data_IF_871171121564
#
_entry.id   IF_871171121564
#
_cell.length_a   1.000
_cell.length_b   1.000
_cell.length_c   1.000
_cell.angle_alpha   90.00
_cell.angle_beta   90.00
_cell.angle_gamma   90.00
#
_symmetry.space_group_name_H-M   'P 1'
#
loop_
_entity.id
_entity.type
_entity.pdbx_description
1 polymer ?
#
# COMPACT_ATOMS: atom_id res chain seq x y z
N UNK A 1 9.74 41.78 10.02
CA UNK A 1 9.73 41.42 9.07
C UNK A 1 9.12 41.52 7.88
N UNK A 2 8.42 43.01 8.11
CA UNK A 2 8.01 43.71 6.64
C UNK A 2 8.97 43.95 5.69
N UNK A 3 10.14 44.90 6.79
CA UNK A 3 11.58 45.64 6.19
C UNK A 3 12.32 44.40 5.80
N UNK A 4 12.38 43.00 6.22
CA UNK A 4 13.42 41.86 6.04
C UNK A 4 12.98 41.10 4.83
N UNK A 5 11.56 41.54 4.54
CA UNK A 5 10.54 41.11 2.72
C UNK A 5 11.00 41.53 2.00
N UNK A 6 11.51 43.11 2.34
CA UNK A 6 11.71 44.51 1.58
C UNK A 6 12.34 43.98 -0.05
N UNK A 7 13.58 43.68 0.57
CA UNK A 7 14.57 42.90 -0.25
C UNK A 7 14.54 41.62 -0.79
N UNK A 8 13.73 41.10 -0.18
CA UNK A 8 13.49 39.47 -0.26
C UNK A 8 12.88 38.92 -1.59
N UNK A 9 13.57 38.36 -3.06
CA UNK A 9 12.89 37.94 -3.98
C UNK A 9 12.71 36.43 -3.47
N UNK A 10 11.36 35.88 -3.43
CA UNK A 10 11.07 34.64 -3.52
C UNK A 10 11.60 33.68 -5.01
N UNK A 11 11.42 34.27 -5.42
CA UNK A 11 11.73 33.36 -6.88
C UNK A 11 13.51 33.08 -7.14
N UNK A 12 13.69 33.64 -6.55
CA UNK A 12 15.44 33.40 -6.95
C UNK A 12 15.92 32.26 -5.63
N UNK A 13 17.00 31.10 -5.58
CA UNK A 13 17.29 30.40 -4.61
C UNK A 13 17.91 30.81 -4.32
N UNK A 14 17.90 30.92 -2.48
CA UNK A 14 18.96 31.59 -1.35
C UNK A 14 20.09 31.84 -1.82
N UNK A 15 20.73 30.46 -2.14
CA UNK A 15 22.13 30.97 -2.16
C UNK A 15 22.66 30.47 -3.69
N UNK A 16 23.70 30.88 -4.34
CA UNK A 16 24.06 30.57 -6.11
C UNK A 16 24.68 29.07 -5.67
N UNK A 17 25.40 28.64 -4.77
CA UNK A 17 25.81 27.12 -4.49
C UNK A 17 25.14 26.05 -4.11
N UNK A 18 23.81 26.20 -3.89
CA UNK A 18 22.63 25.64 -3.73
C UNK A 18 21.95 25.63 -2.15
N UNK A 19 21.13 24.77 -1.92
CA UNK A 19 20.54 24.93 -0.37
C UNK A 19 20.13 23.35 -0.15
N UNK A 20 21.35 23.50 0.93
CA UNK A 20 20.65 21.68 1.85
C UNK A 20 19.50 21.70 2.34
N UNK A 21 18.83 20.99 2.52
CA UNK A 21 17.41 20.77 3.04
C UNK A 21 17.49 19.36 3.33
N UNK A 22 17.45 19.62 4.96
CA UNK A 22 16.94 18.63 5.87
C UNK A 22 15.70 17.91 5.98
N UNK A 23 15.45 17.18 5.57
CA UNK A 23 14.06 16.12 6.08
C UNK A 23 13.86 15.51 7.16
N UNK A 24 12.82 16.09 7.87
CA UNK A 24 12.58 14.84 8.99
C UNK A 24 10.73 14.54 8.71
N UNK A 25 10.77 13.10 8.90
CA UNK A 25 9.26 12.69 9.29
C UNK A 25 9.11 11.92 10.15
N UNK A 26 8.07 12.68 10.67
CA UNK A 26 7.08 11.66 11.49
C UNK A 26 5.74 11.32 11.29
N UNK A 27 5.95 9.92 11.29
CA UNK A 27 4.68 8.71 11.04
C UNK A 27 3.60 9.14 11.96
N UNK A 28 2.60 10.01 11.89
CA UNK A 28 1.22 10.09 12.91
C UNK A 28 0.77 8.94 13.05
N UNK A 29 0.41 7.87 12.11
CA UNK A 29 -0.69 7.30 12.00
C UNK A 29 -0.75 6.67 10.81
N UNK A 30 -0.70 4.94 10.38
CA UNK A 30 -1.20 4.17 9.03
C UNK A 30 -2.24 4.16 8.96
N UNK A 31 -3.66 4.99 8.08
CA UNK A 31 -5.00 4.92 8.16
C UNK A 31 -5.66 3.42 7.45
N UNK A 32 -4.63 2.83 6.69
CA UNK A 32 -5.61 1.80 5.79
C UNK A 32 -4.66 1.35 5.20
N UNK A 33 -4.53 0.19 4.39
CA UNK A 33 -3.66 -0.05 3.19
C UNK A 33 -4.72 -1.13 2.53
N UNK A 34 -4.60 -0.74 1.49
CA UNK A 34 -6.26 -1.06 0.10
C UNK A 34 -5.47 -1.95 -0.40
N UNK A 35 -5.62 -2.92 -0.45
CA UNK A 35 -4.91 -4.01 -1.65
C UNK A 35 -5.56 -3.88 -2.81
N UNK A 36 -7.21 -3.40 -3.04
CA UNK A 36 -7.62 -2.99 -4.70
C UNK A 36 -6.84 -2.15 -4.61
N UNK A 37 -6.59 -1.06 -4.41
CA UNK A 37 -5.79 0.33 -5.25
C UNK A 37 -4.56 -0.02 -5.36
N UNK A 38 -3.83 -1.14 -4.18
CA UNK A 38 -2.52 -0.84 -4.31
C UNK A 38 -1.44 0.12 -3.28
N UNK A 39 -2.02 0.57 -2.34
CA UNK A 39 -1.81 1.82 -1.87
C UNK A 39 -1.74 1.23 -0.59
N UNK A 40 -1.21 2.49 0.49
CA UNK A 40 -1.53 2.94 2.00
C UNK A 40 -1.70 4.49 2.05
N UNK A 41 -2.59 4.37 2.78
CA UNK A 41 -2.96 5.90 3.50
C UNK A 41 -2.13 5.98 4.70
N UNK A 42 -1.26 7.28 4.86
CA UNK A 42 -0.92 7.51 6.39
C UNK A 42 -0.83 9.02 6.52
N UNK A 43 -1.11 9.55 7.60
CA UNK A 43 -0.82 10.20 8.44
C UNK A 43 0.60 11.10 8.54
N UNK A 44 0.87 11.62 7.95
CA UNK A 44 2.79 12.43 8.29
C UNK A 44 2.57 13.63 8.75
N UNK A 45 3.69 14.02 9.80
CA UNK A 45 4.54 15.79 9.90
C UNK A 45 5.50 15.43 8.98
N UNK A 46 5.57 15.99 8.04
CA UNK A 46 6.69 16.42 6.98
C UNK A 46 7.73 17.70 7.18
N UNK A 47 8.63 17.62 7.99
CA UNK A 47 9.57 18.75 8.49
C UNK A 47 10.76 19.20 6.92
N UNK A 48 10.65 20.00 6.82
CA UNK A 48 11.42 20.59 5.69
C UNK A 48 12.59 22.04 6.84
N UNK A 49 14.21 21.28 6.59
CA UNK A 49 14.58 22.36 7.56
C UNK A 49 15.69 23.08 6.27
N UNK A 50 15.84 24.31 6.03
CA UNK A 50 16.63 24.89 5.36
C UNK A 50 17.31 26.38 5.67
N UNK A 51 18.36 26.52 5.34
CA UNK A 51 19.37 27.91 5.68
C UNK A 51 19.10 29.08 4.27
N UNK A 52 18.42 29.98 4.81
CA UNK A 52 18.00 31.18 3.85
C UNK A 52 18.61 32.38 4.49
N UNK A 53 19.70 33.12 4.14
CA UNK A 53 20.26 34.22 4.87
C UNK A 53 19.42 35.20 4.64
N UNK A 54 18.99 35.42 3.33
CA UNK A 54 17.76 36.31 3.41
C UNK A 54 16.94 36.87 4.33
N UNK A 55 16.75 35.47 5.26
CA UNK A 55 15.74 35.69 6.24
C UNK A 55 16.62 36.10 7.60
N UNK A 56 17.64 36.26 7.54
CA UNK A 56 18.20 36.45 8.94
C UNK A 56 18.02 37.81 9.46
N UNK A 57 17.32 37.83 11.22
CA UNK A 57 17.08 39.16 11.71
C UNK A 57 17.85 39.14 12.54
N UNK A 58 19.20 38.43 12.79
CA UNK A 58 19.99 38.66 13.85
C UNK A 58 20.71 40.30 14.68
N UNK A 59 20.87 41.13 13.53
CA UNK A 59 21.22 42.06 13.54
C UNK A 59 20.26 43.35 13.75
N UNK A 60 18.94 43.13 13.86
CA UNK A 60 17.21 43.70 13.65
C UNK A 60 17.41 43.89 15.65
N UNK A 61 17.01 45.11 15.80
CA UNK A 61 16.48 45.63 17.16
C UNK A 61 15.32 44.90 17.62
N UNK A 62 15.40 44.00 18.79
CA UNK A 62 14.86 43.00 19.49
C UNK A 62 15.23 41.68 19.37
N UNK A 63 15.98 41.54 18.45
CA UNK A 63 16.22 40.13 17.66
C UNK A 63 16.97 39.30 18.86
N UNK A 64 17.62 39.82 19.92
CA UNK A 64 18.43 39.77 20.85
C UNK A 64 17.28 38.87 22.12
N UNK A 65 16.25 39.14 22.02
CA UNK A 65 14.79 38.73 22.95
C UNK A 65 14.69 37.56 22.37
N UNK A 66 14.42 37.07 20.88
CA UNK A 66 13.65 36.13 20.15
C UNK A 66 14.47 35.00 19.61
N UNK A 67 14.07 34.20 20.50
CA UNK A 67 14.59 32.89 20.32
C UNK A 67 14.48 32.16 18.59
N UNK A 68 12.97 31.94 18.32
CA UNK A 68 12.89 31.79 16.94
C UNK A 68 11.21 32.73 16.83
N UNK A 69 10.78 33.24 15.37
CA UNK A 69 9.83 33.78 15.08
C UNK A 69 8.66 33.03 14.62
N UNK A 70 7.75 32.39 15.65
CA UNK A 70 6.67 31.83 14.80
C UNK A 70 5.85 32.15 13.76
N UNK A 71 5.49 31.89 12.39
CA UNK A 71 4.16 32.62 11.75
C UNK A 71 3.60 31.97 11.16
N UNK A 72 2.23 32.53 10.81
CA UNK A 72 0.95 32.44 10.54
C UNK A 72 1.26 31.39 8.99
N UNK A 73 0.33 30.43 8.48
CA UNK A 73 1.13 29.94 7.16
C UNK A 73 0.77 30.65 5.80
N UNK A 74 -0.02 31.93 6.02
CA UNK A 74 0.10 33.06 5.19
C UNK A 74 0.45 33.67 4.60
N UNK A 75 2.21 33.13 5.44
CA UNK A 75 3.70 33.68 5.06
C UNK A 75 4.05 32.69 3.83
N UNK A 76 3.76 31.73 4.32
CA UNK A 76 4.32 30.20 3.21
C UNK A 76 5.06 31.18 1.40
N UNK A 77 3.74 32.01 1.00
CA UNK A 77 3.25 32.33 -0.23
C UNK A 77 4.36 33.62 -0.12
N UNK A 78 4.95 34.01 0.59
CA UNK A 78 5.99 35.30 0.94
C UNK A 78 7.21 34.74 0.57
N UNK A 79 7.55 33.38 0.63
CA UNK A 79 8.91 33.03 1.11
C UNK A 79 9.35 32.07 -0.02
N UNK A 80 10.80 31.58 -0.22
CA UNK A 80 11.07 31.06 -1.69
C UNK A 80 10.99 29.38 -0.61
N UNK A 81 10.30 28.45 -1.74
CA UNK A 81 10.18 26.95 -0.62
C UNK A 81 11.20 25.76 -1.77
N UNK A 82 11.78 25.06 -0.83
CA UNK A 82 11.85 24.26 -1.74
C UNK A 82 11.83 22.81 -2.84
N UNK A 83 9.99 23.21 -2.94
CA UNK A 83 9.38 22.68 -4.00
C UNK A 83 9.60 21.04 -3.41
N UNK A 84 9.91 20.47 -2.43
CA UNK A 84 10.03 19.22 -2.08
C UNK A 84 8.54 18.87 -2.16
N UNK A 85 8.51 17.12 -3.16
CA UNK A 85 6.84 16.73 -3.33
C UNK A 85 7.08 15.53 -3.02
N UNK A 86 5.85 14.64 -2.61
CA UNK A 86 6.19 12.96 -3.25
C UNK A 86 5.69 12.30 -4.32
N UNK A 87 6.52 12.57 -5.08
CA UNK A 87 6.82 12.14 -6.72
C UNK A 87 5.56 10.76 -7.21
N UNK A 88 5.98 9.58 -6.08
CA UNK A 88 5.17 8.44 -6.51
C UNK A 88 3.88 8.22 -5.44
N UNK A 89 3.35 9.92 -5.16
CA UNK A 89 2.32 9.38 -4.35
C UNK A 89 0.93 9.37 -5.34
N UNK A 90 -0.04 8.68 -4.63
CA UNK A 90 -1.35 8.38 -5.71
C UNK A 90 -1.95 9.49 -5.57
N UNK A 91 -1.93 10.58 -4.33
CA UNK A 91 -2.72 11.46 -3.84
C UNK A 91 -2.62 11.87 -2.38
N UNK A 92 -2.22 13.14 -2.32
CA UNK A 92 -1.55 13.88 -1.12
C UNK A 92 -2.72 15.42 -0.78
N UNK A 93 -3.02 15.35 0.67
CA UNK A 93 -3.89 16.37 0.57
C UNK A 93 -3.35 17.21 2.56
N UNK A 94 -2.56 18.59 2.29
CA UNK A 94 -2.59 18.75 3.21
C UNK A 94 -3.60 19.14 4.22
N UNK A 95 -3.98 18.52 5.49
CA UNK A 95 -4.79 18.81 7.15
C UNK A 95 -4.98 20.04 7.09
N UNK A 96 -6.54 20.54 7.11
CA UNK A 96 -7.09 21.59 7.10
C UNK A 96 -8.24 21.23 8.44
N UNK A 97 -8.22 22.53 9.35
CA UNK A 97 -9.01 22.72 10.52
C UNK A 97 -8.80 24.19 11.76
N UNK A 98 -9.29 25.06 11.56
CA UNK A 98 -9.81 25.55 10.42
C UNK A 98 -9.19 25.90 9.28
N UNK A 99 -7.79 26.22 9.77
CA UNK A 99 -6.94 26.42 8.04
C UNK A 99 -5.84 25.58 8.07
N UNK A 100 -5.37 25.74 7.35
CA UNK A 100 -3.92 24.35 7.14
C UNK A 100 -3.01 24.22 7.90
N UNK A 101 -2.83 23.44 8.20
CA UNK A 101 -2.03 22.76 9.64
C UNK A 101 -0.65 23.10 8.81
N UNK A 102 0.34 24.15 8.64
CA UNK A 102 1.32 24.59 8.05
C UNK A 102 1.97 24.94 9.19
N UNK A 103 3.37 24.47 10.19
CA UNK A 103 4.00 24.74 11.02
C UNK A 103 4.98 25.93 10.30
N UNK A 104 5.24 27.46 10.39
CA UNK A 104 6.59 28.08 9.74
C UNK A 104 7.29 28.52 11.16
N UNK A 105 8.40 28.53 11.04
CA UNK A 105 9.14 29.02 11.99
C UNK A 105 10.83 29.67 11.62
N UNK A 106 10.93 30.64 11.66
CA UNK A 106 12.32 31.17 10.97
C UNK A 106 13.35 31.57 12.38
N UNK A 107 14.67 31.11 12.84
CA UNK A 107 15.79 31.05 13.20
C UNK A 107 16.11 32.55 13.46
N UNK A 108 16.96 32.89 14.09
CA UNK A 108 17.45 34.52 13.99
C UNK A 108 18.75 34.57 12.95
N UNK A 109 19.13 33.41 13.03
CA UNK A 109 20.27 32.69 12.05
C UNK A 109 19.51 32.92 10.38
N UNK A 110 18.36 32.71 10.10
CA UNK A 110 17.84 32.76 9.14
C UNK A 110 17.86 31.09 8.62
N UNK A 111 17.76 30.49 9.59
CA UNK A 111 17.08 29.02 8.95
C UNK A 111 15.72 29.15 9.45
N UNK A 112 15.08 28.51 8.16
CA UNK A 112 13.51 27.97 8.03
C UNK A 112 12.94 26.90 8.74
N UNK A 113 12.34 26.70 9.76
CA UNK A 113 11.80 25.20 9.48
C UNK A 113 10.16 25.29 9.68
N UNK A 114 9.72 24.39 8.21
CA UNK A 114 8.59 24.54 7.63
C UNK A 114 8.30 22.91 8.33
N UNK A 115 6.41 23.03 8.73
CA UNK A 115 6.54 21.62 8.94
C UNK A 115 4.91 21.63 8.38
N UNK A 116 4.56 20.27 7.64
CA UNK A 116 3.12 20.26 7.02
C UNK A 116 2.78 19.32 7.94
N UNK A 117 1.50 19.14 8.28
CA UNK A 117 0.58 17.82 8.51
C UNK A 117 -0.33 17.32 7.02
N UNK A 118 0.35 16.15 6.24
CA UNK A 118 -0.06 15.83 5.44
C UNK A 118 -0.59 14.34 5.67
N UNK A 119 -1.75 14.15 4.55
CA UNK A 119 -2.20 12.86 4.81
C UNK A 119 -1.80 12.35 3.01
N UNK A 120 -1.36 11.13 3.10
CA UNK A 120 -0.51 10.48 1.55
C UNK A 120 -0.59 9.67 1.73
N UNK A 121 -1.17 9.22 0.12
CA UNK A 121 -1.70 7.89 -0.13
C UNK A 121 -0.44 7.37 -1.22
N UNK A 122 0.39 6.28 -0.66
CA UNK A 122 1.63 6.06 -1.30
C UNK A 122 1.50 4.82 -2.06
N UNK A 123 2.09 4.56 -2.84
CA UNK A 123 1.78 2.88 -3.76
C UNK A 123 2.26 1.57 -2.96
N UNK A 124 1.65 0.66 -3.10
CA UNK A 124 2.78 -0.80 -2.71
C UNK A 124 2.52 -1.89 -3.53
N UNK A 125 3.74 -2.06 -3.17
CA UNK A 125 3.83 -3.69 -3.78
C UNK A 125 3.43 -4.64 -3.31
N UNK A 126 2.37 -5.73 -3.91
CA UNK A 126 1.81 -6.43 -3.07
C UNK A 126 1.57 -7.61 -3.85
N UNK A 127 2.95 -8.86 -3.40
CA UNK A 127 2.62 -10.13 -3.80
C UNK A 127 1.94 -10.94 -3.25
N UNK A 128 0.69 -11.33 -3.61
CA UNK A 128 -0.15 -12.62 -3.32
C UNK A 128 0.31 -14.03 -3.17
N UNK A 129 1.30 -14.24 -4.18
CA UNK A 129 1.59 -15.55 -4.29
C UNK A 129 1.75 -16.93 -2.98
N UNK A 130 1.91 -16.37 -1.48
CA UNK A 130 2.18 -16.74 -0.13
C UNK A 130 0.82 -16.40 0.58
N UNK A 131 -0.60 -15.90 -0.25
CA UNK A 131 -1.67 -15.14 0.38
C UNK A 131 -2.31 -16.67 1.20
N UNK A 132 -2.31 -16.43 2.36
CA UNK A 132 -2.71 -15.40 3.89
C UNK A 132 -1.47 -14.79 4.46
N UNK A 133 0.33 -15.50 4.12
CA UNK A 133 0.97 -14.99 5.24
C UNK A 133 2.19 -14.27 3.60
N UNK A 134 1.61 -13.51 3.08
CA UNK A 134 2.09 -12.54 2.09
C UNK A 134 3.23 -11.54 2.78
N UNK A 135 3.57 -10.60 2.43
CA UNK A 135 4.25 -9.74 2.56
C UNK A 135 4.05 -8.09 1.85
N UNK A 136 3.80 -6.72 2.02
CA UNK A 136 3.78 -6.04 1.42
C UNK A 136 4.18 -4.70 1.86
N UNK A 137 5.21 -4.74 0.33
CA UNK A 137 6.19 -3.28 0.87
C UNK A 137 5.54 -2.14 0.25
N UNK A 138 5.23 -0.77 1.06
CA UNK A 138 4.80 0.38 0.54
C UNK A 138 6.08 1.39 0.31
N UNK A 139 6.47 2.20 -0.68
CA UNK A 139 7.45 2.90 -0.99
C UNK A 139 6.94 4.32 -1.09
N UNK A 140 7.99 5.21 0.07
CA UNK A 140 7.16 6.85 -0.37
C UNK A 140 8.17 7.37 -0.99
N UNK A 141 8.72 8.12 -1.84
CA UNK A 141 9.66 8.84 -2.73
C UNK A 141 9.83 10.22 -2.26
N UNK A 142 10.75 11.21 -1.99
CA UNK A 142 10.47 12.27 -1.80
C UNK A 142 11.43 13.06 -2.54
N UNK A 143 11.19 14.04 -3.27
CA UNK A 143 12.61 14.48 -4.48
C UNK A 143 11.72 16.14 -4.60
N UNK A 144 12.70 17.35 -5.11
CA UNK A 144 12.01 18.54 -5.46
C UNK A 144 11.84 18.77 -6.58
N UNK A 145 10.48 18.74 -7.20
CA UNK A 145 9.86 19.25 -8.32
C UNK A 145 10.39 19.68 -8.91
N UNK A 146 10.98 20.84 -8.84
CA UNK A 146 11.55 21.72 -9.73
C UNK A 146 12.99 21.75 -9.76
N UNK A 147 13.72 21.59 -9.12
CA UNK A 147 15.02 22.12 -8.73
C UNK A 147 16.20 20.46 -8.69
N UNK A 148 17.30 20.58 -9.18
CA UNK A 148 18.21 19.80 -9.71
C UNK A 148 19.62 19.64 -8.63
N UNK A 149 20.10 18.61 -8.05
CA UNK A 149 21.56 18.29 -7.07
C UNK A 149 21.55 19.62 -6.86
N UNK A 150 22.25 20.53 -8.41
CA UNK A 150 23.17 21.50 -8.08
C UNK A 150 22.52 22.65 -7.35
N UNK A 151 21.21 23.19 -7.18
CA UNK A 151 20.39 24.42 -6.64
C UNK A 151 19.64 23.53 -5.11
N UNK A 152 19.18 22.29 -5.12
CA UNK A 152 19.13 22.36 -3.90
C UNK A 152 19.04 20.65 -3.65
N UNK A 153 19.96 20.23 -2.57
CA UNK A 153 20.20 19.26 -1.84
C UNK A 153 19.34 18.65 -0.64
N UNK A 154 18.40 17.10 -0.84
CA UNK A 154 17.81 16.72 -0.27
C UNK A 154 18.77 15.57 0.98
N UNK A 155 18.50 16.21 2.15
CA UNK A 155 19.17 15.02 3.22
C UNK A 155 18.54 14.48 4.51
N UNK A 156 18.15 12.95 4.51
CA UNK A 156 17.66 12.96 6.08
C UNK A 156 18.14 13.67 7.15
N UNK A 157 17.54 13.70 7.89
CA UNK A 157 18.22 15.31 9.13
C UNK A 157 19.10 14.21 9.71
N UNK A 158 20.23 14.80 9.67
CA UNK A 158 21.84 14.37 10.04
C UNK A 158 21.99 14.34 11.29
N UNK A 159 21.22 15.19 12.49
CA UNK A 159 21.38 15.11 13.76
C UNK A 159 19.74 14.40 14.25
N UNK A 160 20.15 13.18 15.36
CA UNK A 160 18.93 12.67 15.54
C UNK A 160 18.05 11.90 15.17
N UNK A 161 16.64 11.81 14.91
CA UNK A 161 15.81 10.38 14.36
C UNK A 161 15.29 11.08 13.42
N UNK A 162 15.96 10.81 11.76
CA UNK A 162 15.22 11.36 10.65
C UNK A 162 13.81 10.84 10.27
N UNK A 163 13.62 9.58 10.74
CA UNK A 163 12.18 9.37 10.49
C UNK A 163 11.76 8.47 11.79
N UNK A 164 10.87 9.33 12.61
CA UNK A 164 9.96 8.35 13.57
C UNK A 164 8.93 8.04 13.00
N UNK A 165 8.43 6.68 13.78
CA UNK A 165 7.20 6.58 13.90
C UNK A 165 6.31 6.84 15.29
N UNK A 166 5.12 7.69 15.60
CA UNK A 166 4.95 7.20 17.21
C UNK A 166 3.36 6.63 17.54
N UNK A 167 2.47 6.47 16.12
CA UNK A 167 1.16 6.00 16.19
C UNK A 167 0.98 4.61 16.26
N UNK A 168 0.15 3.94 16.31
CA UNK A 168 0.12 2.68 16.57
C UNK A 168 0.43 1.97 15.09
N UNK A 169 0.90 1.12 15.14
CA UNK A 169 1.28 0.67 13.73
C UNK A 169 0.31 -1.03 13.10
N UNK A 170 -0.09 -0.95 14.33
CA UNK A 170 -0.77 -2.03 14.23
C UNK A 170 -2.30 -1.39 13.48
N UNK A 171 -2.61 -2.18 11.82
CA UNK A 171 -3.89 -2.44 11.87
C UNK A 171 -4.56 -3.68 12.03
N UNK A 172 -6.13 -3.86 11.88
CA UNK A 172 -6.75 -4.78 12.24
C UNK A 172 -6.35 -6.14 11.28
N UNK A 173 -5.98 -5.66 10.09
CA UNK A 173 -5.56 -6.69 8.58
C UNK A 173 -3.88 -6.79 8.53
N UNK A 174 -3.35 -6.08 9.47
CA UNK A 174 -1.66 -6.27 8.91
C UNK A 174 -1.08 -5.56 10.32
N UNK A 175 0.34 -5.92 10.15
CA UNK A 175 0.85 -5.27 11.33
C UNK A 175 2.40 -4.92 10.35
N UNK A 176 2.47 -3.35 10.64
CA UNK A 176 4.08 -3.15 10.31
C UNK A 176 5.23 -3.83 11.11
N UNK A 177 5.94 -4.26 10.39
CA UNK A 177 7.46 -5.50 10.77
C UNK A 177 8.48 -4.54 11.13
N UNK A 178 8.58 -3.53 10.18
CA UNK A 178 9.90 -2.58 10.33
C UNK A 178 9.99 -1.44 9.23
N UNK A 179 10.86 -0.60 8.91
CA UNK A 179 10.81 -0.06 8.10
C UNK A 179 12.26 0.87 7.82
N UNK A 180 12.67 1.29 6.25
CA UNK A 180 14.03 1.43 5.89
C UNK A 180 13.86 3.54 5.47
N UNK A 181 14.92 3.75 5.56
CA UNK A 181 15.06 5.12 4.79
C UNK A 181 16.47 4.73 4.41
N UNK A 182 16.03 5.45 3.01
CA UNK A 182 17.46 5.37 2.10
C UNK A 182 17.59 6.85 1.47
N UNK A 183 18.68 7.30 0.95
CA UNK A 183 19.17 8.52 0.13
C UNK A 183 19.33 7.95 -1.19
N UNK A 184 18.55 8.08 -2.59
CA UNK A 184 18.98 7.84 -3.44
C UNK A 184 19.52 9.03 -4.56
N UNK A 185 19.84 8.42 -5.79
CA UNK A 185 19.30 9.98 -6.72
C UNK A 185 19.04 9.27 -8.01
N UNK A 186 18.22 10.20 -9.01
CA UNK A 186 17.78 9.92 -9.68
C UNK A 186 17.66 10.98 -11.04
N UNK A 187 18.66 9.78 -12.08
CA UNK A 187 18.86 10.84 -13.42
C UNK A 187 17.39 10.92 -14.26
N UNK A 188 17.19 12.41 -14.49
CA UNK A 188 16.67 13.05 -14.90
C UNK A 188 17.19 13.10 -16.57
N UNK A 189 16.33 12.96 -18.13
CA UNK A 189 17.06 13.89 -19.23
C UNK A 189 17.65 15.47 -18.84
N UNK A 190 16.69 15.69 -17.90
CA UNK A 190 16.96 17.51 -17.47
C UNK A 190 18.32 17.56 -16.22
N UNK A 191 18.74 16.15 -15.58
CA UNK A 191 19.52 16.58 -15.12
C UNK A 191 19.76 15.19 -13.85
N UNK A 192 20.17 15.86 -12.41
CA UNK A 192 20.08 14.96 -11.61
C UNK A 192 19.66 15.21 -10.30
N UNK A 193 18.39 14.20 -9.66
CA UNK A 193 17.51 14.90 -8.49
C UNK A 193 18.28 13.57 -7.15
N UNK A 194 18.42 14.65 -6.42
CA UNK A 194 18.35 13.84 -4.98
C UNK A 194 17.04 13.08 -4.35
N UNK A 195 16.81 12.51 -4.15
CA UNK A 195 15.80 11.39 -3.76
C UNK A 195 15.77 10.80 -2.27
N UNK A 196 14.75 10.89 -1.50
CA UNK A 196 14.56 10.04 -0.06
C UNK A 196 13.46 9.38 -0.43
N UNK A 197 13.77 8.28 0.06
CA UNK A 197 13.06 7.25 -0.05
C UNK A 197 12.86 6.38 1.58
N UNK A 198 11.69 6.65 1.75
CA UNK A 198 10.95 5.43 2.64
C UNK A 198 10.20 4.11 2.62
N UNK A 199 10.65 2.83 3.07
CA UNK A 199 10.44 1.81 2.60
C UNK A 199 9.39 1.54 4.37
N UNK A 200 8.26 0.96 3.95
CA UNK A 200 7.29 0.75 4.96
C UNK A 200 7.07 -0.76 4.94
N UNK A 201 7.33 -2.01 5.95
CA UNK A 201 6.83 -3.41 5.27
C UNK A 201 5.80 -3.81 6.13
N UNK A 202 4.96 -4.45 6.23
CA UNK A 202 3.78 -4.73 6.52
C UNK A 202 3.73 -6.26 6.44
N UNK A 203 3.13 -7.16 7.69
CA UNK A 203 2.71 -8.68 7.32
C UNK A 203 1.09 -8.85 7.90
N UNK A 204 0.72 -9.74 7.05
CA UNK A 204 -1.13 -9.73 7.18
C UNK A 204 -0.95 -10.64 8.44
N UNK A 205 -2.12 -10.25 9.25
CA UNK A 205 -2.67 -11.15 10.47
C UNK A 205 -3.35 -12.46 9.69
N UNK A 206 -2.83 -13.30 9.61
CA UNK A 206 -4.03 -14.32 8.87
C UNK A 206 -4.88 -15.05 9.26
N UNK A 207 -4.80 -14.88 10.79
CA UNK A 207 -5.74 -15.90 11.47
C UNK A 207 -7.23 -15.90 11.71
N UNK A 208 -7.62 -14.31 10.67
CA UNK A 208 -9.37 -14.57 10.31
C UNK A 208 -9.57 -15.49 9.51
N UNK A 209 -8.85 -15.48 8.12
CA UNK A 209 -8.52 -15.72 6.86
C UNK A 209 -8.34 -17.72 7.16
N UNK A 210 -7.86 -18.00 8.45
CA UNK A 210 -7.52 -19.56 8.44
C UNK A 210 -8.87 -19.61 8.76
N UNK A 211 -9.48 -19.02 9.92
CA UNK A 211 -10.80 -19.29 10.53
C UNK A 211 -12.43 -19.22 9.69
N UNK A 212 -12.47 -18.50 8.75
CA UNK A 212 -12.98 -17.99 7.89
C UNK A 212 -13.63 -18.60 6.83
N UNK A 213 -12.28 -18.88 5.89
CA UNK A 213 -11.86 -19.67 5.03
C UNK A 213 -11.27 -20.94 4.58
N UNK A 214 -10.15 -20.94 5.15
CA UNK A 214 -9.55 -22.58 5.16
C UNK A 214 -10.45 -23.42 6.32
N UNK A 215 -10.90 -23.15 7.23
CA UNK A 215 -11.39 -24.23 8.14
C UNK A 215 -12.69 -24.50 7.47
N UNK A 216 -13.92 -23.70 7.33
CA UNK A 216 -14.93 -24.08 6.32
C UNK A 216 -14.54 -24.94 4.74
N UNK A 217 -13.93 -24.78 4.64
CA UNK A 217 -13.84 -25.64 2.86
C UNK A 217 -13.04 -26.38 3.49
N UNK A 218 -12.81 -26.45 4.29
CA UNK A 218 -11.77 -28.08 4.91
C UNK A 218 -12.64 -28.97 5.06
N UNK A 219 -13.40 -28.50 6.13
CA UNK A 219 -15.20 -29.13 6.33
C UNK A 219 -15.98 -29.43 5.32
N UNK A 220 -15.90 -28.48 4.38
CA UNK A 220 -16.87 -28.89 3.36
C UNK A 220 -16.65 -30.12 2.50
N UNK A 221 -15.00 -30.49 2.38
CA UNK A 221 -14.35 -31.70 1.64
C UNK A 221 -14.71 -32.50 2.71
N UNK A 222 -14.66 -32.44 4.08
CA UNK A 222 -14.70 -33.59 4.73
C UNK A 222 -16.14 -34.09 4.73
N UNK A 223 -17.08 -33.18 4.84
CA UNK A 223 -18.32 -33.95 4.16
C UNK A 223 -19.03 -34.52 3.66
N UNK A 224 -18.26 -33.87 1.93
CA UNK A 224 -18.16 -34.03 0.70
C UNK A 224 -17.63 -36.06 0.92
N UNK A 225 -16.97 -35.92 1.71
CA UNK A 225 -16.49 -37.61 1.82
C UNK A 225 -17.71 -38.70 2.39
N UNK A 226 -18.40 -38.32 3.34
CA UNK A 226 -19.25 -39.08 4.17
C UNK A 226 -20.36 -39.19 2.95
N UNK A 227 -20.47 -38.94 1.57
CA UNK A 227 -21.27 -39.31 0.60
C UNK A 227 -20.61 -40.74 0.30
N UNK A 228 -19.53 -40.93 0.43
CA UNK A 228 -18.72 -42.04 0.36
C UNK A 228 -19.25 -43.78 1.09
N UNK A 229 -19.64 -43.13 2.24
CA UNK A 229 -20.04 -44.06 3.43
C UNK A 229 -21.55 -44.44 3.39
N UNK A 230 -22.14 -43.75 2.42
CA UNK A 230 -23.92 -44.15 2.25
C UNK A 230 -23.92 -44.94 1.70
N UNK A 231 -25.18 -45.89 1.46
CA UNK A 231 -25.05 -47.57 1.07
C UNK A 231 -25.47 -46.78 -0.34
N UNK A 232 -25.64 -47.86 -1.29
CA UNK A 232 -25.47 -47.53 -2.67
C UNK A 232 -26.77 -47.52 -3.39
N UNK A 233 -27.83 -47.71 -2.67
CA UNK A 233 -29.33 -47.91 -3.00
C UNK A 233 -29.77 -46.42 -2.52
N UNK A 234 -29.37 -45.35 -1.88
CA UNK A 234 -30.01 -44.05 -1.10
C UNK A 234 -29.01 -43.09 -2.13
N UNK A 235 -29.15 -43.26 -3.59
CA UNK A 235 -28.72 -42.56 -4.45
C UNK A 235 -28.65 -40.82 -4.77
N UNK A 236 -30.38 -40.60 -4.01
CA UNK A 236 -30.96 -39.62 -3.82
C UNK A 236 -29.81 -39.18 -2.72
N UNK A 237 -29.73 -39.20 -1.30
CA UNK A 237 -28.76 -38.52 -0.58
C UNK A 237 -27.82 -38.07 -0.96
N UNK A 238 -26.89 -39.20 -1.95
CA UNK A 238 -25.58 -39.35 -2.33
C UNK A 238 -25.22 -38.08 -3.74
N UNK A 239 -26.39 -37.66 -3.67
CA UNK A 239 -26.42 -36.66 -5.07
C UNK A 239 -26.44 -35.09 -4.37
N UNK A 240 -27.97 -35.43 -2.87
CA UNK A 240 -28.06 -33.67 -2.77
C UNK A 240 -26.90 -33.42 -2.04
N UNK A 241 -26.07 -34.26 -1.44
CA UNK A 241 -24.75 -34.04 0.03
C UNK A 241 -23.33 -33.52 -1.38
N UNK A 242 -23.23 -33.81 -2.61
CA UNK A 242 -22.31 -33.76 -3.52
C UNK A 242 -22.34 -32.59 -4.08
N UNK A 243 -23.93 -31.91 -4.23
CA UNK A 243 -24.29 -30.51 -4.80
C UNK A 243 -24.12 -29.34 -4.39
N UNK A 244 -24.73 -30.09 -3.07
CA UNK A 244 -25.13 -28.59 -2.01
C UNK A 244 -23.61 -28.82 -1.30
N UNK A 245 -22.59 -29.31 -1.35
CA UNK A 245 -21.40 -29.04 -0.75
C UNK A 245 -20.67 -28.02 -2.04
N UNK A 246 -20.60 -28.48 -2.95
CA UNK A 246 -20.10 -27.62 -4.28
C UNK A 246 -21.04 -26.33 -4.39
N UNK A 247 -22.19 -26.00 -4.01
CA UNK A 247 -22.77 -24.81 -4.25
C UNK A 247 -22.35 -23.82 -2.87
N UNK A 248 -22.06 -24.67 -1.34
CA UNK A 248 -21.48 -24.15 -0.75
C UNK A 248 -19.96 -23.42 -0.61
N UNK A 249 -19.40 -24.54 -1.51
CA UNK A 249 -17.99 -24.09 -2.02
C UNK A 249 -17.89 -22.99 -2.92
N UNK A 250 -18.97 -22.86 -4.12
CA UNK A 250 -18.78 -21.65 -5.06
C UNK A 250 -19.41 -20.61 -4.38
N UNK A 251 -20.57 -20.48 -3.13
CA UNK A 251 -21.12 -19.23 -2.27
C UNK A 251 -19.87 -18.66 -1.94
N UNK A 252 -18.90 -19.96 -1.51
CA UNK A 252 -17.73 -19.36 -0.19
C UNK A 252 -16.59 -18.29 -1.31
N UNK A 253 -16.25 -19.02 -2.74
CA UNK A 253 -15.52 -18.30 -3.26
C UNK A 253 -15.96 -17.11 -3.96
N UNK A 254 -17.39 -17.06 -3.97
CA UNK A 254 -17.94 -15.71 -4.80
C UNK A 254 -17.63 -14.32 -3.29
N UNK A 255 -18.10 -14.89 -2.09
CA UNK A 255 -17.76 -13.99 -1.21
C UNK A 255 -16.57 -13.28 -1.27
N UNK A 256 -15.45 -14.08 -1.48
CA UNK A 256 -13.85 -14.32 -1.17
C UNK A 256 -13.73 -13.22 -2.52
N UNK A 257 -13.56 -13.32 -3.71
CA UNK A 257 -13.37 -13.33 -4.54
C UNK A 257 -14.16 -11.32 -4.99
N UNK A 258 -15.03 -11.03 -4.04
CA UNK A 258 -15.62 -9.69 -4.01
C UNK A 258 -14.98 -8.76 -3.12
N UNK A 259 -13.71 -9.54 -2.44
CA UNK A 259 -12.84 -8.95 -1.18
C UNK A 259 -11.77 -8.25 -1.85
N UNK A 260 -11.43 -8.90 -2.79
CA UNK A 260 -10.15 -9.39 -3.56
C UNK A 260 -9.99 -8.30 -5.02
N UNK A 261 -8.55 -7.44 -5.61
CA UNK A 261 -8.52 -7.28 -6.52
C UNK A 261 -8.68 -8.97 -7.73
N UNK A 262 -8.67 -8.21 -8.92
CA UNK A 262 -9.74 -9.71 -10.07
C UNK A 262 -8.38 -9.66 -10.36
N UNK A 263 -7.04 -9.46 -10.38
CA UNK A 263 -5.86 -10.21 -10.96
C UNK A 263 -5.35 -10.94 -9.62
N UNK A 264 -5.61 -11.35 -8.58
CA UNK A 264 -5.06 -12.37 -7.68
C UNK A 264 -5.88 -13.55 -7.02
N UNK A 265 -6.88 -13.19 -7.41
CA UNK A 265 -8.43 -14.13 -7.20
C UNK A 265 -7.95 -15.85 -7.41
N UNK A 266 -6.78 -15.68 -8.10
CA UNK A 266 -6.31 -17.05 -9.05
C UNK A 266 -5.02 -17.55 -7.66
N UNK A 267 -4.28 -17.27 -6.74
CA UNK A 267 -3.36 -17.24 -5.63
C UNK A 267 -4.32 -17.43 -4.42
N UNK A 268 -5.82 -17.67 -4.88
CA UNK A 268 -6.81 -18.35 -3.07
C UNK A 268 -7.47 -19.36 -3.93
N UNK A 269 -7.49 -20.11 -4.81
CA UNK A 269 -7.78 -21.08 -5.18
C UNK A 269 -6.68 -22.42 -4.44
N UNK A 270 -6.98 -23.27 -3.65
CA UNK A 270 -6.26 -24.14 -3.63
C UNK A 270 -6.67 -25.73 -5.26
N UNK A 271 -5.73 -24.93 -6.43
CA UNK A 271 -6.03 -25.23 -7.07
C UNK A 271 -5.95 -27.01 -7.18
N UNK A 272 -5.34 -27.57 -6.59
CA UNK A 272 -5.67 -28.84 -6.32
C UNK A 272 -6.34 -29.41 -5.26
N UNK A 273 -7.21 -28.60 -4.60
CA UNK A 273 -7.95 -29.21 -3.43
C UNK A 273 -9.45 -29.39 -4.79
N UNK A 274 -9.84 -28.63 -5.57
CA UNK A 274 -10.69 -28.44 -6.33
C UNK A 274 -10.89 -29.41 -7.28
N UNK A 275 -9.12 -29.48 -7.80
CA UNK A 275 -9.50 -30.22 -8.55
C UNK A 275 -9.28 -32.38 -8.10
N UNK A 276 -8.66 -32.02 -7.00
CA UNK A 276 -8.77 -33.45 -6.26
C UNK A 276 -10.29 -33.79 -6.52
N UNK A 277 -11.27 -33.30 -5.41
CA UNK A 277 -12.58 -33.13 -5.60
C UNK A 277 -13.54 -33.49 -6.80
N UNK A 278 -13.02 -32.98 -7.75
CA UNK A 278 -13.43 -33.33 -9.11
C UNK A 278 -13.56 -34.47 -10.06
N UNK A 279 -11.38 -34.89 -9.86
CA UNK A 279 -11.33 -36.21 -10.08
C UNK A 279 -11.51 -37.49 -9.27
N UNK A 280 -11.67 -37.26 -7.95
CA UNK A 280 -11.98 -38.58 -7.14
C UNK A 280 -13.70 -38.77 -7.15
N UNK A 281 -14.32 -37.49 -7.43
CA UNK A 281 -15.94 -38.07 -7.65
C UNK A 281 -16.05 -38.80 -8.72
N UNK A 282 -15.32 -37.82 -9.72
CA UNK A 282 -15.43 -37.94 -11.74
C UNK A 282 -15.01 -40.27 -12.13
N UNK A 283 -13.96 -40.52 -11.25
CA UNK A 283 -13.07 -41.78 -11.39
C UNK A 283 -14.22 -42.88 -10.32
N UNK A 284 -15.02 -42.51 -10.31
CA UNK A 284 -15.67 -43.52 -9.50
C UNK A 284 -17.25 -43.81 -10.00
N UNK A 285 -17.70 -43.63 -10.56
CA UNK A 285 -18.86 -42.87 -11.18
C UNK A 285 -19.25 -42.95 -12.29
N UNK A 286 -18.96 -44.21 -13.17
CA UNK A 286 -19.28 -44.61 -15.01
C UNK A 286 -20.83 -44.18 -15.32
N UNK A 287 -21.61 -42.96 -14.73
CA UNK A 287 -22.70 -43.19 -14.80
C UNK A 287 -22.90 -41.75 -15.76
N UNK A 288 -23.28 -41.60 -17.32
CA UNK A 288 -23.20 -40.62 -18.55
C UNK A 288 -24.42 -39.26 -18.08
N UNK A 289 -24.90 -39.47 -17.08
CA UNK A 289 -25.87 -38.49 -16.46
C UNK A 289 -25.51 -37.43 -15.95
N UNK A 290 -24.27 -37.91 -14.38
CA UNK A 290 -23.55 -36.81 -14.04
C UNK A 290 -22.38 -36.21 -14.50
N UNK A 291 -21.71 -37.10 -15.36
CA UNK A 291 -20.96 -36.29 -16.49
C UNK A 291 -21.22 -34.67 -17.58
N UNK A 292 -22.90 -34.60 -17.22
CA UNK A 292 -23.24 -34.03 -18.25
C UNK A 292 -23.28 -33.20 -17.10
N UNK A 293 -23.84 -33.24 -16.08
CA UNK A 293 -23.88 -31.60 -15.17
C UNK A 293 -22.53 -31.44 -14.57
N UNK A 294 -21.46 -32.12 -14.80
CA UNK A 294 -20.12 -31.64 -14.39
C UNK A 294 -19.72 -30.43 -15.24
N UNK A 295 -19.89 -31.42 -16.78
CA UNK A 295 -19.29 -30.72 -17.94
C UNK A 295 -20.11 -29.06 -17.71
N UNK A 296 -21.09 -29.13 -17.42
CA UNK A 296 -21.70 -27.66 -17.68
C UNK A 296 -21.69 -26.58 -16.09
N UNK A 297 -21.08 -27.23 -15.15
CA UNK A 297 -21.13 -26.36 -14.00
C UNK A 297 -19.26 -26.20 -14.12
N UNK A 298 -18.37 -26.55 -14.85
CA UNK A 298 -17.16 -26.28 -15.41
C UNK A 298 -17.05 -25.51 -16.08
N UNK A 299 -18.27 -25.41 -17.08
CA UNK A 299 -17.67 -24.58 -18.17
C UNK A 299 -18.41 -22.91 -17.89
N UNK A 300 -18.97 -22.68 -16.68
CA UNK A 300 -19.38 -21.52 -16.18
C UNK A 300 -18.57 -21.27 -15.30
N UNK A 301 -17.79 -21.95 -14.46
CA UNK A 301 -16.86 -21.29 -13.12
C UNK A 301 -15.31 -21.34 -13.86
N UNK A 302 -15.03 -22.08 -14.79
CA UNK A 302 -13.56 -21.66 -15.39
C UNK A 302 -12.85 -21.14 -16.57
N UNK A 303 -12.25 -20.61 -16.52
CA UNK A 303 -11.99 -19.12 -17.64
C UNK A 303 -11.05 -20.06 -18.56
N UNK A 304 -10.44 -19.30 -19.59
CA UNK A 304 -10.39 -20.21 -21.13
C UNK A 304 -8.83 -20.48 -21.14
N UNK A 305 -7.77 -20.76 -20.30
CA UNK A 305 -7.23 -21.15 -20.24
C UNK A 305 -7.28 -23.00 -19.15
N UNK A 306 -7.81 -22.86 -18.30
CA UNK A 306 -8.37 -24.04 -17.89
C UNK A 306 -9.63 -24.82 -19.07
N UNK A 307 -10.54 -24.23 -19.42
CA UNK A 307 -11.53 -25.32 -20.04
C UNK A 307 -10.56 -26.13 -21.47
N UNK A 308 -9.50 -25.57 -21.80
CA UNK A 308 -8.56 -26.75 -22.26
C UNK A 308 -8.11 -27.69 -21.76
N UNK A 309 -7.54 -27.43 -20.75
CA UNK A 309 -6.55 -28.76 -20.07
C UNK A 309 -7.53 -29.58 -19.70
N UNK A 310 -9.06 -29.00 -19.16
CA UNK A 310 -9.91 -30.28 -18.50
C UNK A 310 -10.53 -30.47 -19.52
N UNK A 311 -10.87 -30.11 -20.74
CA UNK A 311 -11.04 -30.82 -22.17
C UNK A 311 -10.60 -31.77 -22.93
N UNK A 312 -8.87 -31.82 -22.68
CA UNK A 312 -8.08 -32.40 -23.24
C UNK A 312 -7.87 -33.92 -21.72
N UNK A 313 -8.27 -34.17 -21.10
CA UNK A 313 -8.42 -34.59 -19.89
C UNK A 313 -9.46 -35.11 -20.15
N UNK A 314 -10.80 -34.70 -20.15
CA UNK A 314 -12.28 -35.22 -20.41
C UNK A 314 -11.97 -36.18 -21.66
N UNK A 315 -11.40 -35.64 -22.69
CA UNK A 315 -10.95 -36.61 -24.04
C UNK A 315 -10.59 -37.82 -23.93
N UNK A 316 -9.05 -37.92 -23.26
CA UNK A 316 -8.50 -38.79 -22.97
C UNK A 316 -9.03 -39.90 -22.48
N UNK A 317 -10.32 -39.16 -21.34
CA UNK A 317 -10.81 -40.00 -19.94
C UNK A 317 -12.41 -41.12 -20.92
N UNK A 318 -12.43 -40.46 -22.09
CA UNK A 318 -13.66 -40.99 -23.21
C UNK A 318 -13.24 -42.25 -24.40
N UNK A 319 -11.71 -41.81 -24.52
CA UNK A 319 -10.95 -42.58 -25.26
C UNK A 319 -10.19 -44.03 -24.78
N UNK A 320 -10.45 -44.66 -23.63
CA UNK A 320 -10.57 -46.06 -22.90
C UNK A 320 -11.54 -46.27 -21.78
#
# INVERSE_FOLDING_TARGET
>A
MTEMLKNYDRNLVPTMKGVDVDIELLIQRISEISEIQSSSKMDILFSQIWHDPGLSFKDEDGAQCLTNLSLSHRMVDQLWLPNVCIVNSKGSSIHQSPTPNIFLAIFPNGTVWMNYRIVVESPCDMDFTFFPMDRVECTTVFESYSFNVGKVRLHWKRHGIPVEVIGDTNLPDFHMTHYVHEKATFQYPAGVWDQLNIKLYFRRSYGFYILQIYLPTYCMVLISWISFWLDRKSLPARVTLGVSSLMALTLQYANVARSLPKVYAHAYLPKNLCLLYLTKSSKQENDAEYYCQLKYIVSITVGPKCKSMICRMIFHLVSN
#
